data_IF_836396478388
#
_entry.id   IF_836396478388
#
_cell.length_a   1.000
_cell.length_b   1.000
_cell.length_c   1.000
_cell.angle_alpha   90.00
_cell.angle_beta   90.00
_cell.angle_gamma   90.00
#
_symmetry.space_group_name_H-M   'P 1'
#
loop_
_entity.id
_entity.type
_entity.pdbx_description
1 polymer ?
#
# COMPACT_ATOMS: atom_id res chain seq x y z
N UNK A 1 17.67 28.30 -4.84
CA UNK A 1 16.68 27.18 -5.39
C UNK A 1 16.51 26.28 -4.10
N UNK A 2 15.20 26.34 -3.65
CA UNK A 2 15.08 25.46 -2.06
C UNK A 2 14.97 24.45 -2.61
N UNK A 3 15.29 23.24 -1.94
CA UNK A 3 14.98 22.05 -2.01
C UNK A 3 13.90 22.36 -0.84
N UNK A 4 12.43 22.06 -1.29
CA UNK A 4 11.46 21.93 -0.83
C UNK A 4 11.69 20.07 -0.65
N UNK A 5 12.15 19.43 0.62
CA UNK A 5 11.84 18.12 0.96
C UNK A 5 10.66 18.04 1.10
N UNK A 6 10.06 17.79 0.04
CA UNK A 6 8.35 16.65 0.04
C UNK A 6 8.32 15.66 1.12
N UNK A 7 7.65 16.24 1.97
CA UNK A 7 7.99 15.43 3.69
C UNK A 7 6.85 14.89 2.79
N UNK A 8 7.38 13.31 2.23
CA UNK A 8 5.96 12.28 1.98
C UNK A 8 5.69 11.70 3.42
N UNK A 9 4.28 11.88 3.82
CA UNK A 9 3.86 11.19 4.95
C UNK A 9 3.58 9.44 4.34
N UNK A 10 4.56 8.73 4.06
CA UNK A 10 4.91 7.08 3.95
C UNK A 10 3.92 6.61 5.11
N UNK A 11 3.15 5.01 4.79
CA UNK A 11 2.71 4.17 5.88
C UNK A 11 3.60 3.76 6.81
N UNK A 12 3.54 3.34 7.84
CA UNK A 12 4.23 2.43 8.58
C UNK A 12 4.04 1.16 7.79
N UNK A 13 3.49 0.67 7.51
CA UNK A 13 3.25 -1.17 6.55
C UNK A 13 3.07 -0.48 5.54
N UNK A 14 3.29 -1.46 4.87
CA UNK A 14 3.48 -1.74 3.07
C UNK A 14 3.31 -3.12 2.98
N UNK A 15 2.62 -3.66 1.83
CA UNK A 15 2.58 -5.14 1.41
C UNK A 15 3.22 -4.85 -0.39
N UNK A 16 3.62 -6.13 -0.39
CA UNK A 16 4.68 -6.73 -1.49
C UNK A 16 3.22 -6.81 -2.05
N UNK A 17 3.42 -6.32 -3.24
CA UNK A 17 2.13 -6.41 -4.60
C UNK A 17 2.05 -8.15 -4.42
N UNK A 18 1.18 -8.73 -4.33
CA UNK A 18 0.89 -10.16 -4.47
C UNK A 18 0.61 -10.54 -6.06
N UNK A 19 0.74 -10.19 -6.99
CA UNK A 19 0.91 -10.64 -8.28
C UNK A 19 2.08 -9.84 -8.99
N UNK A 20 3.48 -9.89 -8.19
CA UNK A 20 4.76 -8.97 -8.53
C UNK A 20 5.03 -10.56 -9.30
N UNK A 21 5.00 -10.82 -10.52
CA UNK A 21 5.26 -11.26 -11.50
C UNK A 21 6.86 -12.13 -11.37
N UNK A 22 7.92 -11.46 -10.99
CA UNK A 22 9.07 -11.68 -11.01
C UNK A 22 9.73 -11.26 -9.59
N UNK A 23 8.80 -11.93 -8.38
CA UNK A 23 9.39 -11.65 -7.33
C UNK A 23 10.68 -12.46 -7.06
N UNK A 24 11.88 -12.02 -7.16
CA UNK A 24 12.93 -12.50 -6.34
C UNK A 24 12.80 -13.33 -5.19
N UNK A 25 12.48 -13.08 -4.42
CA UNK A 25 12.40 -12.91 -2.90
C UNK A 25 10.85 -13.82 -2.24
N UNK A 26 10.23 -14.20 -3.28
CA UNK A 26 8.64 -15.30 -2.84
C UNK A 26 8.14 -14.57 -1.48
N UNK A 27 7.49 -13.53 -2.07
CA UNK A 27 7.30 -12.00 -0.41
C UNK A 27 5.73 -11.71 -0.73
N UNK A 28 5.33 -11.94 -2.07
CA UNK A 28 3.64 -11.08 -2.78
C UNK A 28 2.46 -11.40 -1.93
N UNK A 29 2.36 -10.57 -1.47
CA UNK A 29 1.33 -10.25 -0.18
C UNK A 29 1.46 -10.54 1.03
N UNK A 30 3.00 -10.19 1.44
CA UNK A 30 3.83 -10.06 2.54
C UNK A 30 3.84 -8.77 3.17
N UNK A 31 3.01 -8.69 4.36
CA UNK A 31 3.05 -7.17 5.10
C UNK A 31 4.53 -7.10 5.84
N UNK A 32 5.34 -5.83 5.13
CA UNK A 32 6.46 -5.36 6.36
C UNK A 32 6.56 -4.13 6.47
N UNK A 33 6.75 -3.15 7.58
CA UNK A 33 7.37 -2.19 7.74
C UNK A 33 8.35 -1.91 7.27
N UNK A 34 7.53 -0.37 6.56
CA UNK A 34 8.19 0.55 5.81
C UNK A 34 10.01 1.33 7.35
N UNK A 35 10.80 0.98 6.80
CA UNK A 35 12.07 1.34 7.67
C UNK A 35 12.46 3.03 6.62
N UNK A 36 12.81 2.86 5.31
CA UNK A 36 13.29 3.61 4.88
C UNK A 36 12.79 4.11 3.45
N UNK A 37 13.43 5.10 2.76
CA UNK A 37 12.63 5.00 1.52
C UNK A 37 14.42 6.35 1.13
N UNK A 38 14.65 6.11 -0.06
CA UNK A 38 15.50 6.59 -1.17
C UNK A 38 14.29 6.85 -2.67
N UNK A 39 13.73 8.02 -2.16
CA UNK A 39 12.28 8.47 -3.29
C UNK A 39 12.66 8.14 -4.56
N UNK A 40 14.72 8.97 -4.96
CA UNK A 40 15.57 9.42 -6.29
C UNK A 40 15.77 8.39 -6.72
N UNK A 41 15.80 6.55 -5.89
CA UNK A 41 16.53 5.92 -6.71
C UNK A 41 16.07 4.95 -6.56
N UNK A 42 14.22 5.20 -6.78
CA UNK A 42 13.20 4.39 -6.27
C UNK A 42 13.73 2.96 -5.55
N UNK A 43 14.46 2.91 -4.19
CA UNK A 43 14.81 2.45 -3.20
C UNK A 43 13.49 2.17 -2.15
N UNK A 44 12.87 1.18 -1.73
CA UNK A 44 12.20 1.18 -0.27
C UNK A 44 12.52 0.24 0.56
N UNK A 45 12.76 0.36 1.54
CA UNK A 45 13.65 -0.80 2.92
C UNK A 45 12.33 -1.34 3.34
N UNK A 46 11.69 -2.59 3.52
CA UNK A 46 10.77 -3.19 3.99
C UNK A 46 11.31 -4.02 5.24
N UNK A 47 10.93 -3.80 6.51
CA UNK A 47 11.49 -4.96 7.26
C UNK A 47 10.52 -5.54 7.53
N UNK A 48 10.84 -7.23 7.48
CA UNK A 48 9.89 -8.04 7.51
C UNK A 48 10.04 -8.80 9.35
N UNK A 49 8.84 -9.41 9.58
CA UNK A 49 9.05 -10.64 10.92
C UNK A 49 10.26 -11.32 10.98
N UNK A 50 10.67 -11.62 9.94
CA UNK A 50 12.57 -12.66 10.10
C UNK A 50 13.74 -12.04 10.57
N UNK A 51 13.48 -10.42 10.46
CA UNK A 51 13.92 -9.27 10.95
C UNK A 51 14.92 -9.05 9.88
N UNK A 52 14.88 -9.35 8.74
CA UNK A 52 15.55 -9.68 7.11
C UNK A 52 14.54 -8.16 6.72
N UNK A 53 15.54 -7.06 6.44
CA UNK A 53 15.36 -5.99 5.38
C UNK A 53 15.52 -6.40 3.98
N UNK A 54 14.27 -5.94 3.08
CA UNK A 54 14.81 -6.21 1.44
C UNK A 54 14.37 -4.55 0.84
N UNK A 55 14.89 -4.31 -0.17
CA UNK A 55 14.76 -3.53 -1.66
C UNK A 55 13.86 -3.53 -2.09
N UNK A 56 12.45 -3.14 -2.29
CA UNK A 56 11.46 -3.26 -3.21
C UNK A 56 11.60 -1.75 -4.02
N UNK A 57 10.80 -1.40 -5.39
CA UNK A 57 10.77 -0.20 -6.17
C UNK A 57 9.32 -0.23 -6.01
N UNK A 58 8.66 1.45 -6.45
CA UNK A 58 7.45 1.69 -5.41
C UNK A 58 6.57 1.12 -6.58
N UNK A 59 7.06 0.43 -7.47
CA UNK A 59 5.27 -0.51 -8.11
C UNK A 59 5.42 -1.46 -7.79
N UNK A 60 6.11 -2.36 -7.13
CA UNK A 60 6.01 -3.65 -6.26
C UNK A 60 5.54 -3.21 -4.99
N UNK A 61 5.19 -2.14 -4.73
CA UNK A 61 4.70 -1.71 -3.04
C UNK A 61 3.68 -1.36 -3.15
N UNK A 62 2.32 -1.91 -2.42
CA UNK A 62 1.04 -1.28 -1.82
C UNK A 62 0.78 -0.88 -0.59
N UNK A 63 0.12 0.53 -1.03
CA UNK A 63 -0.67 0.87 0.19
C UNK A 63 -1.86 0.75 0.43
N UNK A 64 -2.74 1.13 1.78
CA UNK A 64 -4.14 0.94 1.81
C UNK A 64 -4.53 3.01 1.39
N UNK A 65 -5.49 2.45 1.17
CA UNK A 65 -6.08 4.34 0.19
C UNK A 65 -6.34 4.68 1.75
N UNK A 66 -7.10 6.07 1.67
CA UNK A 66 -7.35 6.15 2.90
C UNK A 66 -8.84 6.63 2.88
N UNK A 67 -9.20 6.79 4.39
CA UNK A 67 -10.76 6.34 4.15
C UNK A 67 -11.45 6.99 3.45
N UNK A 68 -11.27 8.20 2.82
CA UNK A 68 -12.25 8.68 2.40
C UNK A 68 -12.23 8.15 0.65
N UNK A 69 -11.37 7.95 0.15
CA UNK A 69 -11.15 7.05 -0.77
C UNK A 69 -11.89 5.66 -0.87
N UNK A 70 -12.13 4.97 0.40
CA UNK A 70 -12.47 4.13 0.20
C UNK A 70 -14.72 4.48 0.21
N UNK A 71 -14.31 5.14 1.35
CA UNK A 71 -16.27 6.03 1.18
C UNK A 71 -16.69 5.80 0.17
N UNK A 72 -15.59 6.82 -0.99
CA UNK A 72 -15.91 7.81 -2.48
C UNK A 72 -16.26 5.92 -3.43
N UNK A 73 -15.82 5.15 -3.25
CA UNK A 73 -15.27 3.78 -3.75
C UNK A 73 -16.94 3.12 -3.22
N UNK A 74 -17.03 3.39 -2.25
CA UNK A 74 -18.57 2.94 -1.90
C UNK A 74 -19.96 3.64 -2.41
N UNK A 75 -19.34 4.98 -2.49
CA UNK A 75 -20.43 5.68 -3.57
C UNK A 75 -20.51 5.44 -4.92
N UNK A 76 -19.69 5.04 -5.43
CA UNK A 76 -19.39 4.99 -7.19
C UNK A 76 -19.93 3.93 -7.43
N UNK A 77 -19.60 2.48 -6.77
CA UNK A 77 -19.70 1.62 -6.64
C UNK A 77 -21.02 0.21 -5.72
N UNK A 78 -21.77 1.25 -5.25
CA UNK A 78 -22.31 0.44 -3.96
C UNK A 78 -23.44 -0.09 -4.88
N UNK A 79 -24.19 0.08 -5.78
CA UNK A 79 -25.38 -0.64 -6.54
C UNK A 79 -24.52 -1.81 -7.01
N UNK A 80 -23.04 -2.72 -7.30
CA UNK A 80 -22.84 -3.40 -7.79
C UNK A 80 -22.02 -4.28 -6.65
N UNK A 81 -21.71 -3.63 -4.92
CA UNK A 81 -21.32 -4.37 -4.01
C UNK A 81 -22.13 -5.19 -3.33
N UNK A 82 -21.64 -6.44 -2.53
CA UNK A 82 -22.44 -7.12 -1.71
C UNK A 82 -22.35 -6.48 -0.52
N UNK A 83 -23.15 -7.44 0.34
CA UNK A 83 -22.76 -6.72 1.83
C UNK A 83 -21.60 -7.12 2.28
N UNK A 84 -20.83 -8.15 2.43
CA UNK A 84 -19.52 -8.73 2.65
C UNK A 84 -18.63 -7.63 2.16
N UNK A 85 -18.52 -7.63 0.71
CA UNK A 85 -17.66 -6.34 0.19
C UNK A 85 -18.20 -4.83 0.84
N UNK A 86 -18.89 -4.47 1.18
CA UNK A 86 -19.58 -3.20 1.46
C UNK A 86 -19.29 -3.36 3.07
N UNK A 87 -18.99 -4.13 3.52
CA UNK A 87 -18.72 -4.36 5.04
C UNK A 87 -17.09 -4.20 5.30
N UNK A 88 -16.05 -5.10 4.10
CA UNK A 88 -15.00 -5.26 4.27
C UNK A 88 -14.16 -3.81 4.12
N UNK A 89 -14.96 -2.93 2.91
CA UNK A 89 -14.87 -1.79 2.40
C UNK A 89 -14.89 -0.83 3.66
N UNK A 90 -16.26 -0.51 4.59
CA UNK A 90 -15.79 0.35 5.70
C UNK A 90 -15.19 -0.23 6.59
N UNK A 91 -14.78 -1.61 6.86
CA UNK A 91 -13.83 -1.84 8.18
C UNK A 91 -12.66 -1.03 8.06
N UNK A 92 -12.13 -1.86 6.69
CA UNK A 92 -10.68 -0.97 5.97
C UNK A 92 -10.84 0.47 6.18
N UNK A 93 -11.42 1.15 5.72
CA UNK A 93 -11.89 2.83 6.41
C UNK A 93 -11.25 3.26 7.86
N UNK A 94 -12.06 2.51 8.42
CA UNK A 94 -12.56 2.78 10.04
C UNK A 94 -11.20 2.44 10.54
N UNK A 95 -10.65 0.86 10.55
CA UNK A 95 -9.15 0.77 10.64
C UNK A 95 -8.35 1.26 10.29
N UNK A 96 -8.38 2.17 8.61
CA UNK A 96 -7.38 3.71 8.55
C UNK A 96 -7.26 4.82 9.62
N UNK A 97 -8.71 5.11 9.89
CA UNK A 97 -9.03 6.60 11.14
C UNK A 97 -8.81 6.14 12.02
N UNK A 98 -8.78 4.19 12.44
CA UNK A 98 -7.85 4.30 13.84
C UNK A 98 -6.37 4.01 14.32
N UNK A 99 -6.02 4.06 12.74
CA UNK A 99 -4.72 3.75 12.81
C UNK A 99 -3.47 4.31 13.17
N UNK A 100 -3.74 5.41 13.61
CA UNK A 100 -3.17 6.69 14.18
C UNK A 100 -1.67 5.57 15.97
N UNK A 101 -2.96 4.79 16.26
CA UNK A 101 -2.36 3.55 17.00
C UNK A 101 -1.73 2.57 16.70
N UNK A 102 -0.71 2.04 15.55
CA UNK A 102 0.43 1.62 15.17
C UNK A 102 0.20 -0.11 15.13
N UNK A 103 -0.93 -0.60 15.00
CA UNK A 103 -1.32 -1.59 14.84
C UNK A 103 -2.67 -2.14 13.99
N UNK A 104 -3.86 -1.36 13.82
CA UNK A 104 -4.43 -1.34 12.36
C UNK A 104 -4.76 -1.45 11.00
N UNK A 105 -3.25 -0.95 10.93
CA UNK A 105 -3.02 -0.95 9.42
C UNK A 105 -2.66 -2.25 9.08
N UNK A 106 -1.78 -2.98 9.98
CA UNK A 106 -0.99 -4.27 9.62
C UNK A 106 -2.73 -5.33 9.11
N UNK A 107 -3.98 -5.38 10.03
CA UNK A 107 -4.88 -5.96 10.20
C UNK A 107 -6.43 -5.12 8.89
N UNK A 108 -5.80 -4.37 8.54
CA UNK A 108 -6.70 -3.44 7.44
C UNK A 108 -5.82 -4.24 6.23
N UNK A 109 -5.08 -4.43 5.85
CA UNK A 109 -4.04 -5.13 4.73
C UNK A 109 -4.45 -6.43 4.46
N UNK A 110 -4.35 -7.43 5.95
CA UNK A 110 -4.82 -8.56 5.88
C UNK A 110 -6.69 -9.11 5.26
N UNK A 111 -7.64 -7.73 5.33
CA UNK A 111 -8.71 -7.58 5.18
C UNK A 111 -8.59 -7.56 3.59
N UNK A 112 -8.07 -6.66 3.33
CA UNK A 112 -7.68 -6.23 1.89
C UNK A 112 -7.17 -7.77 1.16
N UNK A 113 -6.35 -8.36 1.27
CA UNK A 113 -5.89 -9.79 0.92
C UNK A 113 -7.23 -11.03 0.42
N UNK A 114 -7.85 -10.92 1.66
CA UNK A 114 -8.83 -11.65 1.80
C UNK A 114 -10.17 -11.57 0.53
N UNK A 115 -10.24 -10.37 -0.10
CA UNK A 115 -10.50 -9.97 -1.20
C UNK A 115 -9.80 -9.45 -2.17
N UNK A 116 -9.40 -9.90 -3.22
CA UNK A 116 -8.56 -9.72 -4.29
C UNK A 116 -9.43 -9.18 -5.34
N UNK A 117 -10.70 -9.51 -5.63
CA UNK A 117 -11.77 -8.44 -6.54
C UNK A 117 -11.17 -6.93 -5.83
N UNK A 118 -11.54 -6.84 -4.70
CA UNK A 118 -11.60 -5.35 -4.14
C UNK A 118 -10.17 -4.50 -4.21
N UNK A 119 -9.40 -5.29 -4.62
CA UNK A 119 -7.79 -5.02 -4.37
C UNK A 119 -7.61 -3.61 -4.78
N UNK A 120 -8.14 -3.00 -6.01
CA UNK A 120 -8.27 -1.32 -6.25
C UNK A 120 -9.28 -0.53 -5.79
N UNK A 121 -10.15 -1.56 -5.08
CA UNK A 121 -10.56 -0.80 -3.91
C UNK A 121 -9.90 -0.12 -2.19
N UNK A 122 -9.31 -0.74 -2.42
CA UNK A 122 -8.18 -0.84 -1.01
C UNK A 122 -7.01 -0.36 -0.76
N UNK A 123 -6.57 -0.89 -1.95
CA UNK A 123 -5.12 -0.79 -2.03
C UNK A 123 -4.53 -0.07 -3.67
N UNK A 124 -3.32 1.51 -3.24
CA UNK A 124 -2.68 1.87 -4.51
C UNK A 124 -1.39 1.60 -4.58
N UNK A 125 -0.61 1.30 -5.23
CA UNK A 125 0.97 1.50 -5.99
C UNK A 125 1.75 3.02 -4.52
N UNK A 126 2.60 2.45 -4.04
CA UNK A 126 3.64 4.08 -4.02
C UNK A 126 3.83 4.49 -5.29
N UNK A 127 4.08 3.89 -6.42
CA UNK A 127 4.19 4.60 -7.83
C UNK A 127 3.20 5.50 -7.74
N UNK A 128 1.83 5.13 -7.95
CA UNK A 128 1.01 6.40 -8.19
C UNK A 128 0.73 7.17 -7.37
N UNK A 129 0.85 6.40 -6.19
CA UNK A 129 0.21 7.78 -4.42
C UNK A 129 1.56 8.79 -4.88
N UNK A 130 2.90 8.73 -4.95
CA UNK A 130 3.87 9.66 -5.09
C UNK A 130 3.73 10.39 -6.90
N UNK A 131 2.88 9.89 -7.68
CA UNK A 131 3.03 10.38 -8.97
C UNK A 131 4.49 10.19 -9.54
N UNK A 132 5.57 9.24 -9.19
CA UNK A 132 6.04 8.62 -9.98
C UNK A 132 5.98 8.51 -11.16
N UNK A 133 5.81 9.13 -12.54
CA UNK A 133 5.90 8.78 -14.00
C UNK A 133 6.69 7.27 -13.96
N UNK A 134 5.93 6.61 -14.81
CA UNK A 134 6.94 5.44 -14.89
C UNK A 134 8.12 4.91 -16.17
N UNK A 135 9.09 6.25 -15.28
CA UNK A 135 10.19 6.67 -15.90
C UNK A 135 11.32 6.98 -15.48
N UNK A 136 11.36 6.72 -13.43
CA UNK A 136 12.54 6.31 -13.15
C UNK A 136 13.04 4.89 -14.03
N UNK A 137 13.70 5.21 -14.73
CA UNK A 137 14.70 4.06 -15.62
C UNK A 137 15.48 3.81 -14.43
N UNK A 138 15.81 2.83 -14.00
CA UNK A 138 16.55 1.77 -13.36
C UNK A 138 18.34 2.16 -13.81
N UNK A 139 18.90 3.09 -13.50
CA UNK A 139 20.31 3.53 -13.52
C UNK A 139 20.78 2.34 -13.96
N UNK A 140 21.50 1.65 -14.60
CA UNK A 140 22.67 1.07 -14.95
C UNK A 140 23.48 1.36 -16.11
#
# INVERSE_FOLDING_TARGET
MQNQKELFNLPDYIMVDPALADDPRLRGGEIGRLTYAIINWNEFYIGFDDVKIRVYGAADLLMLKNADALFQYIEDHGATLNEYEMNAITNVALLEIYAADSGYQKEAFKIALQYPSLCNAFLISIEDKLKLGRGLKTGR
#
